data_IF_554204585485
#
_entry.id   IF_554204585485
#
_cell.length_a   1.000
_cell.length_b   1.000
_cell.length_c   1.000
_cell.angle_alpha   90.00
_cell.angle_beta   90.00
_cell.angle_gamma   90.00
#
_symmetry.space_group_name_H-M   'P 1'
#
loop_
_entity.id
_entity.type
_entity.pdbx_description
1 polymer ?
#
# COMPACT_ATOMS: atom_id res chain seq x y z
N UNK A 1 -54.05 -10.50 19.57
CA UNK A 1 -52.63 -10.14 20.24
C UNK A 1 -51.62 -10.01 19.00
N UNK A 2 -51.14 -8.42 18.72
CA UNK A 2 -50.06 -8.61 17.13
C UNK A 2 -48.97 -7.97 17.65
N UNK A 3 -47.97 -8.95 17.52
CA UNK A 3 -46.54 -8.23 17.12
C UNK A 3 -46.61 -6.55 16.49
N UNK A 4 -45.70 -5.61 17.43
CA UNK A 4 -45.55 -3.93 16.94
C UNK A 4 -44.68 -4.79 16.04
N UNK A 5 -44.61 -4.40 14.32
CA UNK A 5 -43.56 -3.91 13.60
C UNK A 5 -42.99 -2.86 13.76
N UNK A 6 -42.11 -2.06 14.22
CA UNK A 6 -41.54 -0.20 14.09
C UNK A 6 -41.94 -0.52 12.63
N UNK A 7 -42.97 0.57 11.87
CA UNK A 7 -42.52 1.31 10.82
C UNK A 7 -41.62 2.41 10.81
N UNK A 8 -40.92 2.28 9.81
CA UNK A 8 -40.06 3.41 9.48
C UNK A 8 -40.92 4.72 8.93
N UNK A 9 -41.12 5.66 9.29
CA UNK A 9 -41.98 6.59 8.83
C UNK A 9 -40.80 7.67 8.81
N UNK A 10 -40.42 7.78 7.24
CA UNK A 10 -39.57 9.01 7.08
C UNK A 10 -40.53 10.81 7.18
N UNK A 11 -40.28 11.73 7.73
CA UNK A 11 -40.64 12.76 8.21
C UNK A 11 -39.74 13.62 7.18
N UNK A 12 -40.67 14.86 6.41
CA UNK A 12 -40.17 15.31 5.18
C UNK A 12 -38.98 16.90 6.31
N UNK A 13 -38.88 16.98 7.51
CA UNK A 13 -37.71 17.89 7.82
C UNK A 13 -36.61 17.72 8.01
N UNK A 14 -35.72 16.92 7.44
CA UNK A 14 -34.52 16.58 7.70
C UNK A 14 -34.42 16.04 9.25
N UNK A 15 -33.29 15.00 9.30
CA UNK A 15 -33.14 14.07 10.10
C UNK A 15 -32.44 14.29 11.52
N UNK A 16 -33.11 13.82 12.14
CA UNK A 16 -33.15 13.79 13.82
C UNK A 16 -32.78 12.14 14.14
N UNK A 17 -31.13 11.89 13.90
CA UNK A 17 -31.60 10.34 14.03
C UNK A 17 -32.36 9.44 14.96
N UNK A 18 -33.30 9.29 15.08
CA UNK A 18 -33.81 8.05 15.65
C UNK A 18 -33.49 6.80 16.48
N UNK A 19 -33.15 7.28 17.37
CA UNK A 19 -32.22 6.53 18.76
C UNK A 19 -31.11 7.18 19.34
N UNK A 20 -31.04 8.09 19.49
CA UNK A 20 -30.07 8.85 19.98
C UNK A 20 -30.57 9.24 21.49
N UNK A 21 -30.05 9.53 22.47
CA UNK A 21 -30.32 10.09 23.62
C UNK A 21 -30.57 11.37 24.02
N UNK A 22 -31.73 11.87 23.78
CA UNK A 22 -31.92 13.36 23.84
C UNK A 22 -31.61 14.10 25.36
N UNK A 23 -30.83 14.73 25.37
CA UNK A 23 -30.70 15.80 26.53
C UNK A 23 -30.98 17.49 26.31
N UNK A 24 -31.93 17.77 27.45
CA UNK A 24 -32.27 19.68 27.52
C UNK A 24 -31.29 20.26 28.63
N UNK A 25 -31.27 21.23 28.32
CA UNK A 25 -31.31 21.80 29.87
C UNK A 25 -31.24 21.52 31.08
N UNK A 26 -29.58 21.45 31.54
CA UNK A 26 -29.03 20.70 33.05
C UNK A 26 -28.01 19.95 32.98
N UNK A 27 -27.83 19.21 34.13
CA UNK A 27 -26.37 18.92 34.10
C UNK A 27 -26.87 17.37 34.74
N UNK A 28 -26.07 16.10 33.62
CA UNK A 28 -26.56 15.16 33.79
C UNK A 28 -25.14 14.29 34.03
N UNK A 29 -25.44 12.70 34.66
CA UNK A 29 -24.49 11.72 34.61
C UNK A 29 -24.73 10.74 33.94
N UNK A 30 -24.00 9.98 33.63
CA UNK A 30 -25.02 9.08 32.71
C UNK A 30 -23.59 8.09 32.62
N UNK A 31 -24.17 6.68 33.44
CA UNK A 31 -23.11 5.57 33.32
C UNK A 31 -23.49 4.29 32.32
N UNK A 32 -22.49 4.01 31.44
CA UNK A 32 -22.33 3.45 30.42
C UNK A 32 -22.25 1.91 30.76
N UNK A 33 -21.67 1.68 31.95
CA UNK A 33 -21.47 0.15 32.32
C UNK A 33 -23.17 -0.26 32.75
N UNK A 34 -22.98 -1.85 32.56
CA UNK A 34 -24.14 -2.80 32.02
C UNK A 34 -24.58 -2.74 33.81
N UNK A 35 -24.08 -2.22 35.16
CA UNK A 35 -24.76 -2.86 36.19
C UNK A 35 -25.98 -1.80 36.65
N UNK A 36 -26.83 -2.90 36.78
CA UNK A 36 -28.13 -2.91 37.11
C UNK A 36 -28.41 -1.65 38.02
N UNK A 37 -28.95 -0.75 37.49
CA UNK A 37 -29.95 0.48 38.48
C UNK A 37 -30.22 1.32 37.28
N UNK A 38 -31.41 2.17 37.79
CA UNK A 38 -32.08 3.08 36.80
C UNK A 38 -31.37 4.44 35.71
N UNK A 39 -30.47 4.17 36.22
CA UNK A 39 -29.56 5.48 35.46
C UNK A 39 -28.28 4.66 34.08
N UNK A 40 -27.98 3.04 34.55
CA UNK A 40 -27.03 2.30 33.30
C UNK A 40 -28.23 2.08 32.39
N UNK A 41 -27.03 1.49 31.21
CA UNK A 41 -27.60 0.88 30.03
C UNK A 41 -28.65 0.04 30.36
N UNK A 42 -30.10 0.13 30.00
CA UNK A 42 -31.09 -0.92 30.58
C UNK A 42 -31.04 -1.80 29.38
N UNK A 43 -30.44 -3.23 29.87
CA UNK A 43 -30.34 -4.39 29.93
C UNK A 43 -30.23 -5.29 28.41
N UNK A 44 -29.95 -3.86 27.34
CA UNK A 44 -29.67 -4.45 25.69
C UNK A 44 -28.82 -3.62 25.02
N UNK A 45 -28.95 -2.18 25.05
CA UNK A 45 -28.08 -1.62 24.16
C UNK A 45 -27.48 -0.16 25.24
N UNK A 46 -26.03 0.65 24.89
CA UNK A 46 -26.27 2.26 25.37
C UNK A 46 -26.55 2.67 24.08
N UNK A 47 -27.27 3.81 24.19
CA UNK A 47 -27.23 4.47 23.10
C UNK A 47 -26.18 4.83 22.44
N UNK A 48 -25.92 4.67 21.19
CA UNK A 48 -24.65 5.05 20.40
C UNK A 48 -24.17 6.38 20.44
N UNK A 49 -25.46 7.39 20.70
CA UNK A 49 -25.35 8.26 19.89
C UNK A 49 -26.24 9.25 21.23
N UNK A 50 -25.50 10.43 21.26
CA UNK A 50 -26.54 11.78 22.07
C UNK A 50 -26.31 12.72 21.55
N UNK A 51 -27.71 13.37 21.75
CA UNK A 51 -28.19 14.52 20.75
C UNK A 51 -28.67 15.77 22.16
N UNK A 52 -27.88 17.13 21.84
CA UNK A 52 -28.11 17.72 22.98
C UNK A 52 -28.91 19.43 22.18
N UNK A 53 -30.05 19.61 23.14
CA UNK A 53 -30.78 20.31 23.09
C UNK A 53 -30.30 21.13 24.00
N UNK A 54 -29.50 22.58 23.38
CA UNK A 54 -29.11 23.64 23.97
C UNK A 54 -29.86 25.22 23.69
N UNK A 55 -30.86 24.67 23.21
CA UNK A 55 -31.67 26.25 22.81
C UNK A 55 -32.14 27.04 24.01
N UNK A 56 -32.62 26.13 24.90
CA UNK A 56 -32.92 26.89 26.34
C UNK A 56 -31.50 27.19 27.22
N UNK A 57 -30.70 26.67 26.58
CA UNK A 57 -29.47 27.06 27.75
C UNK A 57 -28.50 25.94 27.29
N UNK A 58 -27.67 25.90 28.19
CA UNK A 58 -26.02 24.44 28.30
C UNK A 58 -26.51 23.60 29.20
N UNK A 59 -25.74 22.39 28.25
CA UNK A 59 -25.81 20.86 29.00
C UNK A 59 -24.87 20.39 28.89
N UNK A 60 -24.80 19.96 30.63
CA UNK A 60 -23.38 19.43 30.75
C UNK A 60 -23.83 17.70 30.80
N UNK A 61 -23.00 16.59 30.41
CA UNK A 61 -23.14 15.61 30.05
C UNK A 61 -21.65 15.44 30.93
N UNK A 62 -21.64 14.30 31.93
CA UNK A 62 -20.58 13.33 32.30
C UNK A 62 -20.80 12.02 32.09
N UNK A 63 -20.15 11.07 31.21
CA UNK A 63 -19.87 10.19 30.88
C UNK A 63 -18.84 9.18 31.85
N UNK A 64 -19.90 8.54 32.74
CA UNK A 64 -19.58 7.17 33.45
C UNK A 64 -18.87 6.04 33.00
N UNK A 65 -17.61 5.19 32.78
CA UNK A 65 -17.41 4.08 32.37
C UNK A 65 -18.04 3.92 31.18
N UNK A 66 -17.66 4.62 30.18
CA UNK A 66 -17.77 4.63 28.90
C UNK A 66 -17.82 3.26 28.05
N UNK A 67 -17.00 2.10 28.61
CA UNK A 67 -17.08 1.50 27.86
C UNK A 67 -18.28 0.19 28.44
N UNK A 68 -18.64 -0.32 27.56
CA UNK A 68 -19.96 -1.09 27.24
C UNK A 68 -19.22 -2.77 28.38
N UNK A 69 -19.38 -3.00 29.24
CA UNK A 69 -19.33 -3.83 30.30
C UNK A 69 -19.50 -5.65 29.40
N UNK A 70 -20.09 -5.87 28.29
CA UNK A 70 -21.19 -6.78 28.15
C UNK A 70 -20.32 -7.72 27.10
N UNK A 71 -18.94 -7.46 26.67
CA UNK A 71 -18.13 -8.46 25.64
C UNK A 71 -16.41 -7.77 26.67
N UNK A 72 -16.57 -8.78 27.41
CA UNK A 72 -15.67 -9.72 27.79
C UNK A 72 -15.07 -10.81 26.39
N UNK A 73 -14.45 -10.18 25.64
CA UNK A 73 -13.50 -11.06 24.60
C UNK A 73 -13.16 -12.12 25.21
N UNK A 74 -13.00 -13.39 25.15
CA UNK A 74 -11.78 -14.42 25.88
C UNK A 74 -10.79 -13.87 26.16
N UNK A 75 -10.16 -13.08 25.18
CA UNK A 75 -8.60 -12.15 25.18
C UNK A 75 -8.41 -11.15 26.43
N UNK A 76 -9.58 -10.65 26.90
CA UNK A 76 -9.39 -9.47 27.91
C UNK A 76 -9.19 -7.98 27.14
N UNK A 77 -9.64 -8.01 25.65
CA UNK A 77 -10.03 -6.86 24.73
C UNK A 77 -11.25 -6.07 25.37
N UNK A 78 -11.03 -4.52 25.64
CA UNK A 78 -12.12 -3.87 25.72
C UNK A 78 -12.93 -3.46 24.06
N UNK A 79 -13.81 -3.75 23.97
CA UNK A 79 -14.60 -3.67 22.32
C UNK A 79 -14.92 -1.98 22.49
N UNK A 80 -13.61 -0.96 21.40
CA UNK A 80 -14.13 0.26 21.25
C UNK A 80 -15.63 -0.05 20.48
N UNK A 81 -16.22 0.92 21.32
CA UNK A 81 -17.59 1.45 21.12
C UNK A 81 -16.87 3.02 21.00
N UNK A 82 -18.14 3.01 19.57
CA UNK A 82 -18.37 4.90 19.15
C UNK A 82 -19.37 5.83 19.88
N UNK A 83 -19.37 6.10 20.49
CA UNK A 83 -20.57 7.49 20.26
C UNK A 83 -20.62 8.43 20.15
N UNK A 84 -20.98 9.01 19.13
CA UNK A 84 -22.06 9.91 18.45
C UNK A 84 -22.23 11.45 19.34
N UNK A 85 -21.67 12.79 19.57
CA UNK A 85 -22.53 13.55 20.18
C UNK A 85 -23.04 14.54 19.18
N UNK A 86 -24.16 15.26 19.09
CA UNK A 86 -24.41 16.50 18.10
C UNK A 86 -25.34 17.38 19.23
N UNK A 87 -24.86 18.64 19.13
CA UNK A 87 -25.76 19.31 19.11
C UNK A 87 -26.49 20.51 18.45
N UNK A 88 -27.73 20.29 18.76
CA UNK A 88 -28.76 20.70 17.69
C UNK A 88 -29.04 22.14 18.25
N UNK A 89 -28.62 22.65 19.92
CA UNK A 89 -28.94 24.38 20.07
C UNK A 89 -28.46 25.43 19.93
N UNK A 90 -28.51 26.61 20.71
CA UNK A 90 -28.15 27.69 20.18
C UNK A 90 -26.84 27.95 21.22
N UNK A 91 -26.77 26.99 22.52
CA UNK A 91 -25.70 26.78 23.04
C UNK A 91 -24.48 25.96 23.53
N UNK A 92 -23.47 26.34 23.72
CA UNK A 92 -21.96 25.30 23.97
C UNK A 92 -22.70 24.34 24.63
N UNK A 93 -22.32 23.25 24.72
CA UNK A 93 -23.04 21.54 25.02
C UNK A 93 -21.31 21.44 26.05
N UNK A 94 -21.54 20.45 27.57
CA UNK A 94 -20.31 19.72 27.30
C UNK A 94 -20.47 18.61 27.54
N UNK A 95 -19.47 18.05 27.46
CA UNK A 95 -19.19 16.33 27.66
C UNK A 95 -18.03 16.21 28.86
N UNK A 96 -17.83 15.52 29.80
CA UNK A 96 -16.86 15.05 30.33
C UNK A 96 -16.27 13.83 30.62
N UNK A 97 -15.25 13.38 30.41
CA UNK A 97 -14.79 11.20 30.74
C UNK A 97 -15.03 11.34 32.25
N UNK A 98 -14.64 10.24 32.55
CA UNK A 98 -14.39 9.57 34.25
C UNK A 98 -12.61 10.33 34.52
N UNK A 99 -11.93 10.60 33.73
CA UNK A 99 -10.75 11.00 33.76
C UNK A 99 -10.42 12.54 33.99
N UNK A 100 -11.95 13.47 33.75
CA UNK A 100 -11.96 14.82 33.96
C UNK A 100 -11.64 15.62 32.73
N UNK A 101 -11.32 14.52 31.75
CA UNK A 101 -11.77 15.52 29.87
C UNK A 101 -12.75 15.87 29.73
N UNK A 102 -12.84 17.24 29.63
CA UNK A 102 -13.69 18.43 29.13
C UNK A 102 -13.96 18.46 27.66
N UNK A 103 -15.03 17.91 26.74
CA UNK A 103 -14.70 17.93 25.61
C UNK A 103 -16.22 19.27 25.69
N UNK A 104 -15.86 20.64 24.64
CA UNK A 104 -16.81 21.49 24.18
C UNK A 104 -17.87 21.20 22.92
N UNK A 105 -19.27 20.83 22.76
CA UNK A 105 -19.69 20.73 21.51
C UNK A 105 -20.09 22.03 21.78
N UNK A 106 -19.94 23.03 20.30
CA UNK A 106 -20.08 24.22 19.95
C UNK A 106 -21.44 23.77 19.42
N UNK A 107 -22.45 25.30 19.56
CA UNK A 107 -23.79 25.56 18.68
C UNK A 107 -23.91 24.77 17.79
N UNK A 108 -25.36 24.77 16.90
CA UNK A 108 -25.28 24.31 15.57
C UNK A 108 -25.30 24.90 14.88
N UNK A 109 -23.92 24.29 13.49
CA UNK A 109 -24.24 25.36 12.96
C UNK A 109 -22.09 25.65 12.61
N UNK A 110 -22.03 25.53 13.80
CA UNK A 110 -20.10 25.42 14.07
C UNK A 110 -19.60 24.11 14.08
N UNK A 111 -18.08 23.94 13.67
CA UNK A 111 -17.19 23.11 13.23
C UNK A 111 -17.45 22.67 14.72
N UNK A 112 -17.56 21.37 14.79
CA UNK A 112 -17.55 20.74 15.97
C UNK A 112 -18.84 20.47 16.77
N UNK A 113 -19.84 21.04 16.03
CA UNK A 113 -21.08 20.94 16.76
C UNK A 113 -22.00 19.14 16.41
N UNK A 114 -20.80 17.98 16.13
CA UNK A 114 -21.37 17.27 16.39
C UNK A 114 -19.55 16.75 16.03
N UNK A 115 -19.93 15.38 16.93
CA UNK A 115 -17.88 14.83 16.86
C UNK A 115 -18.65 13.33 17.57
N UNK A 116 -17.60 12.36 16.79
CA UNK A 116 -17.48 11.09 17.36
C UNK A 116 -16.44 10.66 18.16
N UNK A 117 -16.43 9.88 19.29
CA UNK A 117 -15.73 9.50 20.47
C UNK A 117 -15.69 8.12 20.57
N UNK A 118 -14.49 7.53 20.53
CA UNK A 118 -14.04 6.06 21.07
C UNK A 118 -13.70 6.19 22.46
N UNK A 119 -14.57 5.43 23.15
CA UNK A 119 -13.79 5.13 24.50
C UNK A 119 -13.21 4.34 24.91
N UNK A 120 -11.96 4.60 25.37
CA UNK A 120 -10.89 3.52 25.80
C UNK A 120 -10.89 3.36 26.82
N UNK A 121 -10.08 2.41 27.54
CA UNK A 121 -9.92 2.11 29.11
C UNK A 121 -10.35 0.35 29.55
N UNK A 122 -10.00 0.36 30.80
CA UNK A 122 -10.37 -1.13 31.37
C UNK A 122 -11.28 -0.65 32.29
N UNK A 123 -11.99 -1.44 32.95
CA UNK A 123 -13.43 -1.13 34.10
C UNK A 123 -12.83 -0.12 34.61
N UNK A 124 -13.81 1.17 35.41
CA UNK A 124 -13.60 1.99 36.27
C UNK A 124 -12.88 3.38 35.33
N UNK A 125 -11.70 3.25 34.54
CA UNK A 125 -10.67 4.20 34.15
C UNK A 125 -11.39 4.59 31.99
N UNK A 126 -12.46 4.70 32.14
CA UNK A 126 -12.54 4.82 30.44
C UNK A 126 -12.42 6.60 30.26
N UNK A 127 -11.14 6.38 29.44
CA UNK A 127 -10.89 7.79 28.74
C UNK A 127 -11.77 7.79 27.22
N UNK A 128 -12.30 9.25 27.62
CA UNK A 128 -13.01 9.41 25.88
C UNK A 128 -11.80 10.01 25.24
N UNK A 129 -11.46 9.54 23.84
CA UNK A 129 -10.99 10.29 22.94
C UNK A 129 -11.85 10.60 21.76
N UNK A 130 -12.18 12.14 21.61
CA UNK A 130 -13.22 12.47 20.33
C UNK A 130 -12.45 12.99 19.32
N UNK A 131 -12.77 13.11 18.19
CA UNK A 131 -12.70 13.82 16.78
C UNK A 131 -12.16 15.16 17.08
N UNK A 132 -10.99 15.88 16.51
CA UNK A 132 -10.53 17.33 16.79
C UNK A 132 -10.95 17.80 16.68
N UNK A 133 -12.41 18.34 16.31
CA UNK A 133 -13.39 19.37 16.01
C UNK A 133 -13.70 19.91 17.40
N UNK A 134 -13.32 19.48 18.28
CA UNK A 134 -13.27 20.36 20.11
C UNK A 134 -12.02 19.51 20.42
N UNK A 135 -11.27 20.45 20.85
CA UNK A 135 -10.39 19.84 21.44
C UNK A 135 -10.28 19.79 22.83
N UNK A 136 -10.14 19.14 23.74
CA UNK A 136 -10.24 18.92 25.37
C UNK A 136 -9.92 20.27 26.09
N UNK A 137 -10.59 20.88 26.42
CA UNK A 137 -10.03 21.78 27.12
C UNK A 137 -9.69 21.56 28.71
N UNK A 138 -8.31 20.93 28.57
CA UNK A 138 -7.76 20.62 29.92
C UNK A 138 -7.23 22.29 30.26
N UNK A 139 -7.49 22.57 31.51
CA UNK A 139 -7.37 23.87 31.88
C UNK A 139 -6.21 23.57 33.12
N UNK A 140 -5.24 23.36 32.25
CA UNK A 140 -4.04 22.82 33.13
C UNK A 140 -2.63 22.74 31.75
N UNK A 141 -2.04 24.06 31.82
CA UNK A 141 -0.96 24.13 31.06
C UNK A 141 -0.92 24.98 29.91
N UNK A 142 -0.11 26.01 29.97
CA UNK A 142 0.66 26.94 29.01
C UNK A 142 1.25 25.49 27.87
N UNK A 143 0.79 25.10 26.67
CA UNK A 143 1.38 24.74 25.81
C UNK A 143 0.57 25.77 24.63
N UNK A 144 1.89 26.41 24.04
CA UNK A 144 1.23 27.61 22.92
C UNK A 144 0.50 26.34 22.27
N UNK A 145 -0.52 27.23 21.39
CA UNK A 145 -1.30 27.39 20.02
C UNK A 145 -0.04 27.37 19.14
N UNK A 146 -0.05 26.64 18.53
CA UNK A 146 0.57 26.00 17.53
C UNK A 146 -0.54 25.16 16.80
N UNK A 147 -1.87 25.27 17.01
CA UNK A 147 -2.78 24.07 16.54
C UNK A 147 -2.18 23.64 14.70
N UNK A 148 -2.03 22.27 14.39
CA UNK A 148 -2.08 21.48 13.62
C UNK A 148 -2.49 20.39 13.09
N UNK A 149 -3.55 19.97 14.15
CA UNK A 149 -4.34 19.12 14.48
C UNK A 149 -5.61 18.48 13.71
N UNK A 150 -5.87 18.10 12.55
CA UNK A 150 -6.95 18.00 11.33
C UNK A 150 -7.59 18.48 10.62
N UNK A 151 -6.85 19.39 9.82
CA UNK A 151 -6.99 19.40 8.49
C UNK A 151 -6.54 18.57 7.51
N UNK A 152 -6.57 18.31 6.58
CA UNK A 152 -6.10 17.34 5.67
C UNK A 152 -4.72 17.43 5.12
N UNK A 153 -3.95 18.12 5.70
CA UNK A 153 -2.82 18.60 5.60
C UNK A 153 -1.65 18.12 6.21
N UNK A 154 -1.10 17.20 5.91
CA UNK A 154 -0.01 16.52 6.21
C UNK A 154 0.68 17.38 7.86
N UNK A 155 1.71 16.66 8.14
CA UNK A 155 2.77 17.63 9.08
C UNK A 155 3.65 17.75 8.24
N UNK A 156 4.69 19.15 8.25
CA UNK A 156 5.44 19.37 7.41
C UNK A 156 6.69 19.09 8.24
N UNK A 157 7.52 18.66 7.94
CA UNK A 157 8.89 18.32 8.37
C UNK A 157 10.17 19.44 7.51
N UNK A 158 10.64 20.43 8.37
CA UNK A 158 11.24 21.83 7.18
C UNK A 158 13.01 20.85 7.78
N UNK A 159 13.47 20.66 8.59
CA UNK A 159 14.48 20.18 8.98
C UNK A 159 15.08 19.10 9.38
N UNK A 160 16.39 18.02 9.64
CA UNK A 160 16.40 16.91 9.87
C UNK A 160 16.07 16.71 11.20
N UNK A 161 15.12 16.00 11.45
CA UNK A 161 14.79 15.83 12.52
C UNK A 161 15.12 14.73 13.74
N UNK A 162 15.96 14.76 15.26
CA UNK A 162 15.56 13.53 15.93
C UNK A 162 14.67 12.84 15.53
N UNK A 163 15.12 11.22 16.06
CA UNK A 163 13.91 10.19 15.77
C UNK A 163 12.24 10.91 16.17
N UNK A 164 11.65 10.87 15.48
CA UNK A 164 10.47 11.12 16.17
C UNK A 164 9.84 10.13 16.09
N UNK A 165 9.64 10.14 17.85
CA UNK A 165 9.07 9.22 19.02
C UNK A 165 7.25 9.29 18.74
N UNK A 166 6.28 8.06 18.28
CA UNK A 166 5.46 7.97 17.60
C UNK A 166 4.73 8.02 18.93
N UNK A 167 5.39 7.59 20.53
CA UNK A 167 4.41 7.62 21.74
C UNK A 167 4.52 8.98 22.43
N UNK A 168 3.64 8.61 23.18
CA UNK A 168 3.27 9.98 24.28
C UNK A 168 4.52 10.27 25.02
N UNK A 169 4.85 11.55 25.08
CA UNK A 169 3.99 12.46 24.66
C UNK A 169 4.16 13.85 23.77
N UNK A 170 4.71 12.73 22.83
CA UNK A 170 5.40 14.08 21.26
C UNK A 170 4.00 14.00 20.59
N UNK A 171 2.91 13.17 20.58
CA UNK A 171 1.85 13.36 19.55
C UNK A 171 0.69 13.96 20.67
N UNK A 172 0.75 14.31 22.44
CA UNK A 172 -0.01 14.99 23.17
C UNK A 172 -1.36 14.42 23.19
N UNK A 173 -1.25 12.89 23.51
CA UNK A 173 -2.73 12.32 23.19
C UNK A 173 -3.69 12.62 22.10
N UNK A 174 -3.28 13.71 21.12
CA UNK A 174 -4.01 13.50 19.89
C UNK A 174 -3.46 12.83 18.59
N UNK A 175 -4.18 12.26 17.56
CA UNK A 175 -3.37 11.64 16.50
C UNK A 175 -2.25 12.14 16.04
N UNK A 176 -1.75 11.00 15.95
CA UNK A 176 -0.35 11.16 15.41
C UNK A 176 -0.86 11.32 13.49
N UNK A 177 -0.21 12.35 12.76
CA UNK A 177 -0.67 11.96 11.42
C UNK A 177 -0.45 10.86 10.70
N UNK A 178 -0.94 10.64 10.19
CA UNK A 178 -0.52 9.76 8.80
C UNK A 178 0.30 9.91 7.83
N UNK A 179 0.24 11.88 7.22
CA UNK A 179 0.73 12.27 6.47
C UNK A 179 1.60 13.03 7.02
N UNK A 180 2.78 13.13 6.42
CA UNK A 180 4.27 13.76 6.69
C UNK A 180 4.68 14.85 5.28
N UNK A 181 4.78 15.65 5.28
CA UNK A 181 5.31 16.79 4.14
C UNK A 181 7.27 16.51 4.73
N UNK A 182 7.79 16.37 4.10
CA UNK A 182 9.36 16.85 3.78
C UNK A 182 9.67 18.13 3.19
N UNK A 183 9.56 19.14 3.86
CA UNK A 183 9.81 20.20 3.07
C UNK A 183 11.27 20.13 3.00
N UNK A 184 11.87 19.88 1.47
CA UNK A 184 13.25 20.06 1.12
C UNK A 184 13.71 20.67 0.61
N UNK A 185 12.68 22.36 0.63
CA UNK A 185 13.11 23.65 -0.22
C UNK A 185 14.52 24.41 -0.34
N UNK A 186 14.59 23.98 1.56
CA UNK A 186 16.48 24.87 1.49
C UNK A 186 17.36 23.66 1.15
N UNK A 187 17.26 22.45 2.22
CA UNK A 187 18.49 21.24 2.61
C UNK A 187 17.32 19.76 2.45
N UNK A 188 18.52 18.51 2.22
CA UNK A 188 17.58 17.46 2.54
C UNK A 188 17.25 17.46 3.34
N UNK A 189 15.79 16.41 3.82
CA UNK A 189 15.36 16.30 5.11
C UNK A 189 14.96 14.59 5.31
N UNK A 190 15.20 14.82 7.04
CA UNK A 190 15.40 13.01 7.33
C UNK A 190 14.45 13.01 8.41
N UNK A 191 14.02 12.03 8.09
CA UNK A 191 12.89 12.33 9.47
C UNK A 191 12.88 10.56 9.54
N UNK A 192 13.14 10.36 11.15
CA UNK A 192 13.59 8.63 11.57
C UNK A 192 12.20 8.61 12.28
N UNK A 193 11.19 7.96 12.26
CA UNK A 193 9.80 7.08 13.10
C UNK A 193 10.84 6.32 14.20
N UNK A 194 10.51 6.45 15.62
CA UNK A 194 11.02 5.31 16.08
C UNK A 194 8.91 4.79 16.79
N UNK A 195 8.87 3.69 17.03
CA UNK A 195 7.55 2.98 16.95
C UNK A 195 5.99 3.38 16.26
N UNK A 196 6.65 3.25 15.42
CA UNK A 196 5.72 3.31 14.01
C UNK A 196 4.26 2.67 14.51
N UNK A 197 4.28 1.82 14.91
CA UNK A 197 3.14 0.58 15.01
C UNK A 197 2.21 1.53 16.33
N UNK A 198 2.65 2.10 16.79
CA UNK A 198 1.97 3.09 18.23
C UNK A 198 0.82 4.11 17.69
N UNK A 199 -0.33 3.53 18.16
CA UNK A 199 -1.63 4.86 17.32
C UNK A 199 -2.09 4.76 18.87
N UNK A 200 -2.43 6.21 19.62
CA UNK A 200 -3.15 6.68 20.30
C UNK A 200 -2.42 5.92 21.62
N UNK A 201 -1.50 6.12 21.93
CA UNK A 201 -0.43 5.48 22.92
C UNK A 201 -0.50 4.39 22.70
N UNK A 202 -1.11 3.46 21.78
CA UNK A 202 -1.30 1.98 22.01
C UNK A 202 -0.42 1.49 21.23
N UNK A 203 0.32 0.20 21.53
CA UNK A 203 0.77 -0.47 20.22
C UNK A 203 0.44 -1.52 19.57
N UNK A 204 -0.44 -0.87 18.10
CA UNK A 204 -1.07 -1.81 17.45
C UNK A 204 -0.10 -3.02 16.50
N UNK A 205 1.47 -3.44 17.27
CA UNK A 205 2.37 -4.16 16.51
C UNK A 205 1.66 -5.45 16.02
N UNK A 206 0.93 -6.03 17.30
CA UNK A 206 0.32 -6.99 16.96
C UNK A 206 -1.06 -7.14 16.68
N UNK A 207 -1.79 -6.66 16.38
CA UNK A 207 -2.92 -6.44 16.46
C UNK A 207 -3.39 -5.52 14.80
N UNK A 208 -2.76 -4.18 14.22
CA UNK A 208 -3.00 -3.55 13.11
C UNK A 208 -1.85 -3.41 12.62
N UNK A 209 -2.01 -2.86 10.73
CA UNK A 209 -1.15 -2.07 9.99
C UNK A 209 -1.40 -0.69 9.90
N UNK A 210 -0.36 -0.05 10.07
CA UNK A 210 -0.48 1.70 10.10
C UNK A 210 -0.04 1.89 9.05
N UNK A 211 -1.01 2.92 8.01
CA UNK A 211 -0.94 3.60 7.29
C UNK A 211 -0.01 4.68 6.65
N UNK A 212 0.91 5.12 6.49
CA UNK A 212 1.48 6.62 6.59
C UNK A 212 1.73 7.04 5.17
N UNK A 213 1.70 8.16 5.06
CA UNK A 213 2.14 9.12 3.69
C UNK A 213 3.18 9.65 3.52
N UNK A 214 3.88 10.08 3.15
CA UNK A 214 5.42 10.87 2.67
C UNK A 214 5.27 11.47 1.31
N UNK A 215 5.59 12.93 1.25
CA UNK A 215 5.56 14.02 0.29
C UNK A 215 7.08 14.84 0.51
N UNK A 216 7.32 14.88 -0.96
CA UNK A 216 8.41 15.79 -0.21
C UNK A 216 8.06 17.40 -1.51
N UNK A 217 8.22 18.60 -1.25
CA UNK A 217 8.03 19.53 -1.60
C UNK A 217 8.93 20.30 -2.23
N UNK A 218 10.29 20.14 -1.84
CA UNK A 218 11.38 20.36 -2.31
C UNK A 218 12.49 20.21 -2.95
N UNK A 219 13.41 20.71 -3.99
CA UNK A 219 14.26 20.67 -5.17
C UNK A 219 15.77 19.21 -4.21
N UNK A 220 15.69 19.07 -3.18
CA UNK A 220 16.33 18.51 -2.54
C UNK A 220 15.34 16.72 -1.94
N UNK A 221 16.23 15.70 -2.27
CA UNK A 221 15.62 14.45 -1.53
C UNK A 221 15.18 14.31 -0.27
N UNK A 222 14.32 13.79 0.26
CA UNK A 222 13.97 13.78 1.47
C UNK A 222 14.14 11.86 2.05
N UNK A 223 14.53 11.73 3.27
CA UNK A 223 14.90 10.07 4.21
C UNK A 223 13.79 9.93 4.90
N UNK A 224 13.26 9.02 4.89
CA UNK A 224 12.09 8.41 6.03
C UNK A 224 13.06 6.75 6.75
N UNK A 225 13.20 7.12 7.89
CA UNK A 225 14.09 5.68 8.35
C UNK A 225 13.21 5.13 9.41
N UNK A 226 12.82 3.90 9.76
CA UNK A 226 12.30 3.20 10.93
C UNK A 226 13.17 2.88 11.78
N UNK A 227 14.77 2.94 11.77
CA UNK A 227 15.66 3.19 12.35
C UNK A 227 16.52 1.60 11.52
N UNK A 228 16.05 0.99 11.10
CA UNK A 228 16.31 -0.24 10.15
C UNK A 228 16.54 -0.23 8.98
N UNK A 229 15.62 -0.03 8.23
CA UNK A 229 15.27 0.62 6.96
C UNK A 229 14.97 2.15 6.68
N UNK A 230 16.14 2.47 5.86
CA UNK A 230 16.09 4.20 5.09
C UNK A 230 15.02 3.79 3.48
N UNK A 231 14.31 4.87 3.54
CA UNK A 231 13.53 5.14 2.26
C UNK A 231 13.51 6.60 1.75
N UNK A 232 14.45 6.80 0.63
CA UNK A 232 14.56 7.80 -0.25
C UNK A 232 13.44 8.39 -1.14
N UNK A 233 13.09 8.97 -0.85
CA UNK A 233 12.12 10.00 -2.30
C UNK A 233 12.84 11.55 -2.92
N UNK A 234 12.36 11.40 -3.91
CA UNK A 234 13.18 12.31 -4.85
C UNK A 234 12.84 13.26 -4.60
N UNK A 235 13.62 14.58 -5.06
CA UNK A 235 12.94 15.79 -5.21
C UNK A 235 11.57 16.25 -6.00
N UNK A 236 11.01 17.14 -5.73
CA UNK A 236 9.95 17.64 -5.72
C UNK A 236 10.08 17.84 -7.64
N UNK A 237 8.72 16.73 -8.78
CA UNK A 237 9.39 16.76 -10.23
C UNK A 237 10.28 15.72 -10.85
N UNK A 238 11.17 15.25 -9.88
CA UNK A 238 12.19 14.54 -10.36
C UNK A 238 11.83 12.82 -10.64
N UNK A 239 10.83 11.79 -10.14
CA UNK A 239 10.13 11.19 -10.24
C UNK A 239 9.37 10.30 -8.90
N UNK A 240 9.70 9.65 -7.63
CA UNK A 240 8.75 9.39 -6.90
C UNK A 240 9.32 10.10 -5.77
N UNK A 241 8.43 11.37 -5.69
CA UNK A 241 8.44 12.95 -4.51
C UNK A 241 7.26 12.49 -3.66
N UNK A 242 6.53 10.79 -3.31
CA UNK A 242 5.71 10.52 -2.63
C UNK A 242 5.56 8.94 -2.75
N UNK A 243 5.40 8.65 -1.52
CA UNK A 243 5.56 7.59 -0.87
C UNK A 243 4.61 7.32 -0.08
N UNK A 244 3.83 5.57 0.10
CA UNK A 244 2.89 4.59 0.84
C UNK A 244 3.66 3.84 1.65
N UNK A 245 3.63 3.86 2.77
CA UNK A 245 4.34 2.81 3.86
C UNK A 245 4.09 2.59 4.53
N UNK A 246 3.78 1.05 4.85
CA UNK A 246 2.88 0.50 5.79
C UNK A 246 3.81 -0.08 7.10
N UNK A 247 3.59 0.36 8.23
CA UNK A 247 4.01 -0.24 9.40
C UNK A 247 3.49 -1.51 10.00
N UNK A 248 4.21 -2.73 10.21
CA UNK A 248 3.65 -3.67 10.93
C UNK A 248 5.12 -3.95 11.96
N UNK A 249 4.44 -4.72 12.99
CA UNK A 249 5.50 -5.05 14.04
C UNK A 249 7.18 -3.97 13.88
N UNK A 250 6.12 -2.68 14.48
CA UNK A 250 7.61 -1.46 14.50
C UNK A 250 8.89 -1.17 13.19
N UNK A 251 8.05 -2.31 11.95
CA UNK A 251 8.87 -1.91 10.97
C UNK A 251 8.16 -1.09 9.59
N UNK A 252 8.79 -0.37 9.11
CA UNK A 252 8.20 0.47 7.71
C UNK A 252 8.59 -0.43 6.59
N UNK A 253 7.69 -0.69 5.98
CA UNK A 253 7.63 -1.26 4.63
C UNK A 253 6.94 -0.23 3.28
N UNK A 254 7.86 0.34 2.56
CA UNK A 254 7.38 1.39 1.89
C UNK A 254 7.41 1.21 0.41
N UNK A 255 6.69 2.17 -0.80
CA UNK A 255 6.48 1.73 -1.96
C UNK A 255 7.60 2.36 -2.87
N UNK A 256 8.78 3.12 -2.11
CA UNK A 256 9.55 3.31 -2.51
C UNK A 256 11.00 2.92 -2.33
N UNK A 257 12.01 2.55 -3.55
CA UNK A 257 13.21 1.87 -3.04
C UNK A 257 13.57 1.94 -1.74
N UNK A 258 14.18 0.65 -1.27
CA UNK A 258 14.45 0.41 0.13
C UNK A 258 16.01 0.76 -0.18
N UNK A 259 16.78 1.80 0.39
CA UNK A 259 18.41 1.37 0.71
C UNK A 259 18.26 0.91 1.93
N UNK A 260 18.08 -0.55 2.02
CA UNK A 260 18.58 -1.32 3.31
C UNK A 260 20.07 -0.63 4.06
N UNK A 261 20.09 -0.25 5.09
CA UNK A 261 21.42 0.59 5.35
C UNK A 261 21.61 -0.69 6.39
N UNK A 262 22.04 -2.01 6.43
CA UNK A 262 22.78 -2.86 6.84
C UNK A 262 23.87 -2.90 6.11
N UNK A 263 25.03 -2.19 6.49
CA UNK A 263 26.56 -2.43 6.03
C UNK A 263 26.98 -2.68 4.86
N UNK A 264 27.59 -1.60 4.07
CA UNK A 264 27.63 -1.73 2.49
C UNK A 264 26.93 -3.34 1.30
N UNK A 265 25.98 -2.70 0.87
CA UNK A 265 25.11 -3.12 -0.32
C UNK A 265 25.11 -2.62 -0.88
N UNK A 266 25.79 -2.57 -3.01
CA UNK A 266 25.31 -1.65 -4.06
C UNK A 266 23.52 -1.79 -4.05
N UNK A 267 23.30 -0.64 -3.53
CA UNK A 267 21.86 -0.58 -4.24
C UNK A 267 21.15 -1.23 -5.16
N UNK A 268 20.69 -2.60 -4.88
CA UNK A 268 19.77 -3.80 -5.82
C UNK A 268 18.51 -2.56 -5.58
N UNK A 269 18.11 -2.02 -6.83
CA UNK A 269 16.49 -1.93 -6.94
C UNK A 269 15.68 -3.32 -7.23
N UNK A 270 14.80 -3.87 -6.14
CA UNK A 270 14.03 -5.24 -6.05
C UNK A 270 12.53 -4.66 -6.66
N UNK A 271 12.34 -5.48 -8.02
CA UNK A 271 11.16 -5.21 -8.69
C UNK A 271 10.67 -6.30 -8.03
N UNK A 272 9.63 -6.58 -6.85
CA UNK A 272 8.94 -7.37 -6.55
C UNK A 272 7.91 -8.28 -7.39
N UNK A 273 7.49 -7.23 -8.67
CA UNK A 273 6.10 -7.59 -9.43
C UNK A 273 7.04 -7.13 -11.00
N UNK A 274 6.68 -7.61 -11.81
CA UNK A 274 7.42 -7.60 -13.61
C UNK A 274 7.87 -6.38 -13.75
N UNK A 275 9.14 -5.54 -14.20
CA UNK A 275 9.14 -4.21 -14.94
C UNK A 275 8.56 -4.84 -15.98
N UNK A 276 7.25 -4.16 -16.26
CA UNK A 276 7.13 -3.80 -17.68
C UNK A 276 7.25 -1.88 -18.28
N UNK A 277 8.21 -1.93 -18.73
CA UNK A 277 8.46 -0.79 -19.99
C UNK A 277 7.78 -0.16 -21.04
N UNK A 278 6.74 0.44 -21.19
CA UNK A 278 5.69 0.92 -22.36
C UNK A 278 6.54 1.21 -23.23
N UNK A 279 7.99 2.17 -23.44
CA UNK A 279 8.43 2.60 -24.52
C UNK A 279 9.90 2.58 -24.46
N UNK A 280 10.89 3.06 -23.65
CA UNK A 280 12.55 2.27 -23.16
C UNK A 280 12.91 2.48 -21.79
N UNK A 281 13.76 1.89 -21.41
CA UNK A 281 14.59 2.33 -20.36
C UNK A 281 15.93 2.36 -20.74
N UNK A 282 16.29 3.45 -20.26
CA UNK A 282 17.90 3.31 -20.17
C UNK A 282 18.85 2.73 -18.99
N UNK A 283 18.94 1.51 -18.90
CA UNK A 283 19.84 1.11 -17.89
C UNK A 283 20.63 1.31 -18.23
N UNK A 284 21.74 1.75 -16.98
CA UNK A 284 22.65 2.14 -17.38
C UNK A 284 23.96 1.25 -17.57
N UNK A 285 25.15 1.60 -17.71
CA UNK A 285 25.92 0.46 -18.26
C UNK A 285 26.23 -0.78 -17.54
N UNK A 286 25.57 -1.18 -16.83
CA UNK A 286 25.83 -2.23 -15.57
C UNK A 286 24.86 -2.74 -15.33
N UNK A 287 23.79 -3.25 -16.25
CA UNK A 287 22.89 -4.14 -15.89
C UNK A 287 23.07 -5.63 -15.51
N UNK A 288 23.07 -6.22 -14.27
CA UNK A 288 24.01 -7.65 -13.84
C UNK A 288 22.74 -8.40 -13.72
N UNK A 289 22.14 -9.52 -14.42
CA UNK A 289 21.14 -10.28 -13.93
C UNK A 289 22.27 -11.70 -13.21
N UNK A 290 21.42 -11.78 -11.76
CA UNK A 290 21.95 -13.17 -11.04
C UNK A 290 21.15 -13.97 -10.94
N UNK A 291 21.40 -15.23 -11.58
CA UNK A 291 20.53 -16.48 -12.02
C UNK A 291 19.94 -16.70 -13.11
N UNK A 292 18.99 -16.60 -13.27
CA UNK A 292 18.45 -16.99 -15.23
C UNK A 292 17.80 -15.62 -15.43
N UNK A 293 17.69 -15.68 -16.83
CA UNK A 293 16.83 -14.70 -17.58
C UNK A 293 15.55 -15.53 -18.40
N UNK A 294 14.10 -15.11 -18.03
CA UNK A 294 13.38 -15.83 -19.13
C UNK A 294 13.08 -15.14 -20.09
N UNK A 295 13.78 -15.23 -21.62
CA UNK A 295 13.19 -14.36 -23.12
C UNK A 295 11.71 -15.48 -23.05
N UNK A 296 10.93 -14.37 -23.38
CA UNK A 296 9.54 -14.89 -24.62
C UNK A 296 9.60 -15.43 -25.12
N UNK A 297 8.69 -15.42 -26.55
CA UNK A 297 8.83 -15.95 -28.10
C UNK A 297 10.21 -15.48 -28.86
N UNK A 298 10.35 -14.47 -28.88
CA UNK A 298 11.78 -13.84 -29.64
C UNK A 298 12.71 -12.58 -28.82
N UNK A 299 14.16 -12.87 -29.17
CA UNK A 299 14.91 -11.68 -28.58
C UNK A 299 15.18 -10.94 -29.72
N UNK A 300 15.02 -9.60 -29.84
CA UNK A 300 15.62 -8.54 -31.10
C UNK A 300 16.70 -7.73 -30.22
N UNK A 301 18.24 -7.93 -30.72
CA UNK A 301 18.96 -6.84 -30.76
C UNK A 301 19.21 -5.87 -31.88
N UNK A 302 18.89 -4.77 -31.18
CA UNK A 302 18.60 -3.37 -32.26
C UNK A 302 20.51 -3.34 -32.45
N UNK A 303 21.53 -3.59 -32.02
CA UNK A 303 22.95 -3.07 -32.02
C UNK A 303 23.59 -4.62 -32.74
N UNK A 304 25.07 -3.90 -33.21
CA UNK A 304 25.85 -4.99 -34.17
C UNK A 304 25.62 -6.68 -33.35
N UNK A 305 25.88 -6.69 -32.39
CA UNK A 305 26.56 -8.27 -31.76
C UNK A 305 26.08 -8.25 -30.20
N UNK A 306 25.90 -9.96 -30.31
CA UNK A 306 25.69 -10.80 -29.02
C UNK A 306 27.08 -10.79 -28.40
N UNK A 307 27.52 -10.65 -27.81
CA UNK A 307 28.90 -11.19 -27.08
C UNK A 307 28.78 -11.90 -26.30
N UNK A 308 29.49 -13.30 -26.08
CA UNK A 308 29.13 -13.97 -25.12
C UNK A 308 29.67 -14.24 -23.91
N UNK A 309 31.12 -13.36 -24.21
CA UNK A 309 32.70 -13.43 -22.91
C UNK A 309 32.47 -12.23 -22.93
N UNK A 310 33.19 -12.06 -22.21
CA UNK A 310 34.08 -10.81 -21.64
C UNK A 310 35.25 -10.09 -22.45
N UNK A 311 35.68 -11.26 -23.40
CA UNK A 311 36.59 -10.78 -24.62
C UNK A 311 35.52 -10.08 -25.74
N UNK A 312 36.20 -9.34 -26.63
CA UNK A 312 35.77 -8.53 -28.24
C UNK A 312 35.96 -9.93 -28.87
N UNK A 313 36.20 -10.75 -28.86
CA UNK A 313 36.78 -11.68 -29.76
C UNK A 313 35.56 -12.77 -30.35
N UNK A 314 34.49 -12.68 -28.86
CA UNK A 314 33.65 -13.74 -28.88
C UNK A 314 32.13 -13.32 -29.00
N UNK A 315 31.60 -13.49 -30.41
CA UNK A 315 30.29 -12.51 -30.38
C UNK A 315 29.75 -13.22 -31.61
N UNK A 316 28.16 -13.45 -31.80
CA UNK A 316 27.77 -13.53 -32.75
C UNK A 316 27.09 -11.90 -33.55
N UNK A 317 27.01 -12.16 -35.09
CA UNK A 317 26.66 -10.41 -35.44
C UNK A 317 25.45 -11.02 -36.49
N UNK A 318 25.31 -9.75 -36.92
CA UNK A 318 24.27 -10.09 -38.02
C UNK A 318 24.13 -8.87 -38.75
N UNK A 319 25.11 -9.25 -40.62
CA UNK A 319 25.60 -8.51 -41.24
C UNK A 319 24.92 -8.79 -42.24
N UNK A 320 24.97 -9.32 -43.28
CA UNK A 320 24.88 -10.25 -44.67
C UNK A 320 25.00 -11.66 -44.35
N UNK A 321 24.00 -11.73 -43.15
CA UNK A 321 24.01 -13.58 -42.46
C UNK A 321 24.21 -13.41 -40.99
N UNK A 322 24.44 -14.41 -40.50
CA UNK A 322 23.91 -14.22 -38.99
C UNK A 322 25.77 -15.17 -39.02
N UNK A 323 26.37 -14.48 -38.27
CA UNK A 323 28.09 -15.25 -38.17
C UNK A 323 28.34 -15.06 -36.83
N UNK A 324 28.91 -16.51 -36.43
CA UNK A 324 29.67 -16.76 -35.18
C UNK A 324 31.10 -16.19 -35.30
N UNK A 325 31.64 -15.65 -34.30
CA UNK A 325 33.01 -15.08 -34.03
C UNK A 325 33.95 -15.79 -32.71
N UNK A 326 34.89 -16.68 -32.48
CA UNK A 326 35.52 -17.20 -31.82
C UNK A 326 36.73 -16.77 -31.71
N UNK A 327 37.19 -15.98 -30.41
CA UNK A 327 38.92 -15.59 -30.68
C UNK A 327 39.06 -14.52 -31.99
N UNK A 328 38.25 -13.62 -32.63
CA UNK A 328 38.36 -13.09 -33.64
C UNK A 328 38.04 -13.96 -35.09
N UNK A 329 38.49 -15.35 -35.31
CA UNK A 329 38.45 -16.26 -36.70
C UNK A 329 36.59 -16.34 -36.58
N UNK A 330 36.23 -16.07 -37.91
CA UNK A 330 35.03 -16.80 -38.15
C UNK A 330 34.88 -18.14 -38.31
N UNK A 331 34.38 -18.62 -37.41
CA UNK A 331 33.26 -20.37 -37.15
C UNK A 331 32.55 -20.70 -37.66
N UNK A 332 31.40 -20.01 -37.94
CA UNK A 332 29.86 -20.32 -38.83
C UNK A 332 29.76 -19.30 -39.48
N UNK A 333 29.24 -19.38 -40.45
CA UNK A 333 28.23 -18.34 -40.94
C UNK A 333 27.18 -19.00 -41.82
N UNK A 334 25.70 -17.93 -41.73
CA UNK A 334 24.27 -18.76 -42.12
C UNK A 334 24.17 -17.90 -42.84
N UNK A 335 23.78 -17.77 -44.27
CA UNK A 335 22.80 -16.97 -45.05
C UNK A 335 22.16 -17.68 -45.67
N UNK A 336 21.30 -16.63 -46.14
CA UNK A 336 19.32 -16.73 -47.01
C UNK A 336 19.96 -17.76 -48.22
N UNK A 337 21.20 -17.99 -48.54
CA UNK A 337 21.22 -19.13 -49.60
C UNK A 337 22.11 -20.07 -49.12
N UNK A 338 23.15 -20.08 -48.23
CA UNK A 338 23.59 -21.49 -47.83
C UNK A 338 24.00 -21.02 -46.09
N UNK A 339 24.71 -22.59 -45.99
CA UNK A 339 25.45 -21.78 -44.45
C UNK A 339 27.27 -22.45 -44.92
N UNK A 340 27.83 -21.81 -44.24
CA UNK A 340 29.09 -22.29 -44.25
C UNK A 340 30.14 -22.56 -43.26
N UNK A 341 30.77 -23.80 -42.89
CA UNK A 341 31.69 -23.76 -41.84
C UNK A 341 32.88 -23.28 -41.74
N UNK A 342 33.59 -23.14 -40.95
CA UNK A 342 35.06 -22.88 -41.25
C UNK A 342 35.76 -23.05 -40.15
N UNK A 343 36.74 -23.99 -40.74
CA UNK A 343 38.01 -24.74 -39.76
C UNK A 343 37.64 -26.08 -39.39
N UNK A 344 38.34 -26.84 -38.27
CA UNK A 344 37.97 -27.74 -37.60
C UNK A 344 37.34 -28.01 -36.33
N UNK A 345 36.26 -28.79 -36.84
CA UNK A 345 34.90 -28.54 -35.79
C UNK A 345 34.88 -30.06 -35.05
N UNK A 346 35.22 -29.85 -33.84
CA UNK A 346 35.39 -30.89 -32.84
C UNK A 346 33.98 -31.12 -32.50
N UNK A 347 32.79 -32.14 -32.58
CA UNK A 347 31.65 -32.57 -31.60
C UNK A 347 31.96 -33.37 -30.57
N UNK A 348 31.43 -32.89 -30.10
CA UNK A 348 31.41 -34.06 -28.59
C UNK A 348 30.39 -34.92 -28.51
N UNK A 349 29.21 -34.68 -29.28
CA UNK A 349 28.82 -35.17 -29.91
C UNK A 349 28.17 -35.45 -30.92
N UNK A 350 27.21 -36.70 -31.45
CA UNK A 350 26.97 -36.83 -32.96
C UNK A 350 26.59 -35.76 -33.55
N UNK A 351 26.99 -34.91 -34.41
CA UNK A 351 26.62 -33.75 -35.17
C UNK A 351 25.55 -34.33 -36.52
N UNK A 352 24.47 -34.79 -36.33
CA UNK A 352 23.62 -35.64 -37.46
C UNK A 352 23.88 -34.94 -38.35
N UNK A 353 24.96 -35.05 -39.34
CA UNK A 353 24.78 -33.98 -41.05
C UNK A 353 23.40 -35.19 -41.52
N UNK A 354 22.81 -34.24 -42.11
CA UNK A 354 21.61 -35.27 -43.06
C UNK A 354 22.59 -35.82 -44.14
N UNK A 355 22.30 -37.45 -43.90
CA UNK A 355 23.23 -38.15 -44.03
C UNK A 355 22.50 -38.82 -45.54
N UNK A 356 23.36 -38.56 -46.67
CA UNK A 356 22.60 -39.18 -47.79
C UNK A 356 22.09 -40.32 -47.70
N UNK A 357 22.26 -41.28 -47.01
CA UNK A 357 22.40 -42.64 -46.78
C UNK A 357 20.59 -42.83 -45.66
N UNK A 358 20.33 -41.43 -45.08
CA UNK A 358 19.18 -41.63 -44.02
C UNK A 358 17.95 -41.14 -45.49
N UNK A 359 18.14 -40.68 -46.19
CA UNK A 359 16.96 -39.93 -47.10
C UNK A 359 16.88 -41.80 -48.32
N UNK A 360 16.04 -42.01 -48.12
CA UNK A 360 14.76 -42.94 -48.61
C UNK A 360 14.38 -42.36 -49.51
N UNK A 361 14.68 -42.76 -51.00
CA UNK A 361 14.26 -42.93 -52.03
C UNK A 361 14.89 -41.92 -53.37
N UNK A 362 16.19 -41.98 -53.04
CA UNK A 362 16.74 -40.89 -54.40
C UNK A 362 16.88 -41.80 -54.65
N UNK A 363 15.91 -41.96 -55.56
CA UNK A 363 16.55 -42.54 -57.18
C UNK A 363 16.50 -41.95 -58.65
N UNK A 364 17.29 -41.95 -59.39
CA UNK A 364 17.88 -41.05 -61.03
C UNK A 364 16.16 -40.51 -60.75
N UNK A 365 16.05 -39.09 -61.19
CA UNK A 365 15.00 -39.14 -61.88
C UNK A 365 14.55 -39.33 -63.41
N UNK A 366 15.10 -39.83 -63.62
CA UNK A 366 15.19 -40.85 -64.84
C UNK A 366 14.21 -42.04 -64.96
N UNK A 367 14.75 -42.36 -63.80
CA UNK A 367 13.78 -43.97 -63.16
C UNK A 367 12.86 -43.41 -62.51
N UNK A 368 12.62 -42.60 -62.40
CA UNK A 368 10.95 -42.56 -61.48
C UNK A 368 10.54 -41.90 -62.65
N UNK A 369 10.85 -41.21 -63.56
CA UNK A 369 10.27 -40.49 -64.90
C UNK A 369 9.62 -41.86 -65.64
N UNK A 370 10.37 -42.93 -65.55
CA UNK A 370 9.77 -44.25 -66.71
C UNK A 370 9.05 -44.88 -65.61
N UNK A 371 8.89 -45.06 -64.32
CA UNK A 371 8.33 -45.73 -63.71
C UNK A 371 7.12 -44.99 -63.51
N UNK A 372 6.55 -43.83 -63.56
CA UNK A 372 5.54 -42.63 -63.63
C UNK A 372 4.83 -43.03 -64.97
N UNK A 373 5.53 -43.27 -66.12
CA UNK A 373 5.28 -43.49 -67.47
C UNK A 373 4.67 -44.96 -67.34
N UNK A 374 5.56 -46.10 -66.93
CA UNK A 374 4.86 -46.90 -66.94
C UNK A 374 3.52 -46.97 -66.39
N UNK A 375 3.72 -46.95 -64.68
CA UNK A 375 2.16 -46.91 -64.37
C UNK A 375 1.14 -46.00 -64.42
N UNK A 376 1.11 -45.13 -65.79
CA UNK A 376 0.40 -44.12 -66.24
C UNK A 376 -0.28 -45.26 -67.39
N UNK A 377 0.51 -45.58 -68.41
CA UNK A 377 0.35 -46.89 -69.89
C UNK A 377 0.06 -48.18 -69.27
N UNK A 378 0.19 -48.71 -67.65
CA UNK A 378 -0.44 -49.72 -67.36
C UNK A 378 -1.87 -49.37 -66.71
N UNK A 379 -2.49 -48.52 -66.41
CA UNK A 379 -3.86 -48.82 -66.34
C UNK A 379 -4.95 -49.16 -67.37
N UNK A 380 -5.57 -50.50 -67.10
CA UNK A 380 -6.52 -51.17 -68.08
C UNK A 380 -7.77 -50.42 -67.96
N UNK A 381 -7.91 -49.63 -69.45
CA UNK A 381 -9.20 -49.27 -69.31
C UNK A 381 -10.14 -50.31 -69.77
N UNK A 382 -10.91 -50.91 -69.02
CA UNK A 382 -11.70 -51.54 -69.08
C UNK A 382 -13.31 -51.48 -68.06
N UNK A 383 -13.91 -51.01 -68.12
CA UNK A 383 -15.03 -50.80 -69.62
C UNK A 383 -15.83 -52.34 -69.52
N UNK A 384 -16.60 -52.25 -69.19
CA UNK A 384 -17.94 -53.45 -69.53
C UNK A 384 -18.24 -53.98 -68.64
N UNK A 385 -19.03 -54.11 -67.62
CA UNK A 385 -20.85 -53.75 -67.77
C UNK A 385 -21.97 -54.79 -67.52
N UNK A 386 -22.91 -54.82 -67.27
CA UNK A 386 -24.14 -53.62 -67.77
C UNK A 386 -24.76 -53.05 -66.08
#
# INVERSE_FOLDING_TARGET
>A
GPRAQAKFLLTSSGDYTAGCFQLSVGTYTKDMSATSGSYSCSSSRCPPCFFFDTTSGPVQLTLQNCHMDAFVSTHGYSMLTTVTFTNGGGSTATVQDNSGNLYLLPRLGQRGSSMDCKCFGQVGNGILICDATTTPVQMSGNIANTDHLFGDSCLTISAASNPFDMRYPVCAFKYCTTCFILDTSSNAVALTLTYCSYYFSMDQSSVGVLHYHFAVTGSNSGTVSDGTNVYTLSPAGSGQSSMLCTCSSQLLSCSADTVRTTSASTGVAGFPEAVSVSDFVKLGSTLSVRGFTKLGSYLRLNDNALQFTSDANTYAVFNNGLQFYVDSARKMSMTVSTGTLHGTWQSDSVVTSSDARLKRQVEPLLDTLRRLQAASAGAPGARGGP
#
